data_IF_565050327801
#
_entry.id   IF_565050327801
#
_cell.length_a   1.000
_cell.length_b   1.000
_cell.length_c   1.000
_cell.angle_alpha   90.00
_cell.angle_beta   90.00
_cell.angle_gamma   90.00
#
_symmetry.space_group_name_H-M   'P 1'
#
loop_
_entity.id
_entity.type
_entity.pdbx_description
1 polymer ?
#
# COMPACT_ATOMS: atom_id res chain seq x y z
N UNK A 1 -35.20 30.10 27.10
CA UNK A 1 -34.46 28.74 27.90
C UNK A 1 -34.11 28.36 26.32
N UNK A 2 -32.53 28.88 26.91
CA UNK A 2 -31.71 28.48 25.06
C UNK A 2 -30.86 27.83 25.95
N UNK A 3 -30.69 26.54 25.08
CA UNK A 3 -28.81 26.30 24.61
C UNK A 3 -29.22 24.71 23.73
N UNK A 4 -28.76 25.31 22.55
CA UNK A 4 -28.77 23.76 21.51
C UNK A 4 -27.66 23.48 21.57
N UNK A 5 -27.75 22.37 22.07
CA UNK A 5 -26.15 21.31 21.73
C UNK A 5 -26.48 19.86 20.62
N UNK A 6 -25.51 20.64 19.81
CA UNK A 6 -24.97 19.39 18.52
C UNK A 6 -24.41 18.52 18.76
N UNK A 7 -24.70 17.30 18.07
CA UNK A 7 -24.26 16.04 18.08
C UNK A 7 -22.78 15.90 17.51
N UNK A 8 -21.78 16.36 18.35
CA UNK A 8 -20.43 16.60 17.84
C UNK A 8 -20.03 14.86 17.45
N UNK A 9 -20.34 14.48 16.44
CA UNK A 9 -19.40 13.39 15.91
C UNK A 9 -18.52 12.48 16.44
N UNK A 10 -19.13 11.65 16.87
CA UNK A 10 -18.13 10.14 17.04
C UNK A 10 -17.39 10.60 15.43
N UNK A 11 -16.29 10.32 15.40
CA UNK A 11 -15.43 10.55 14.37
C UNK A 11 -14.82 8.97 14.19
N UNK A 12 -15.50 8.42 13.39
CA UNK A 12 -15.38 7.26 12.85
C UNK A 12 -13.60 6.87 12.72
N UNK A 13 -12.68 6.66 13.66
CA UNK A 13 -11.62 6.59 13.17
C UNK A 13 -11.99 5.01 12.24
N UNK A 14 -12.62 5.10 11.56
CA UNK A 14 -12.21 3.96 10.45
C UNK A 14 -10.73 4.09 10.24
N UNK A 15 -10.18 2.90 11.24
CA UNK A 15 -8.71 2.47 11.22
C UNK A 15 -9.28 1.96 8.97
N UNK A 16 -8.35 2.25 8.34
CA UNK A 16 -7.98 1.56 7.16
C UNK A 16 -8.13 0.41 7.04
N UNK A 17 -9.45 -0.92 7.02
CA UNK A 17 -9.22 -2.33 7.09
C UNK A 17 -8.49 -2.37 6.10
N UNK A 18 -7.14 -2.32 6.28
CA UNK A 18 -6.26 -2.57 5.61
C UNK A 18 -6.43 -3.96 4.74
N UNK A 19 -6.95 -4.12 3.58
CA UNK A 19 -7.63 -5.64 3.53
C UNK A 19 -6.36 -6.57 3.82
N UNK A 20 -6.98 -7.86 4.44
CA UNK A 20 -5.80 -8.55 5.34
C UNK A 20 -5.50 -9.77 3.71
N UNK A 21 -4.04 -9.27 3.21
CA UNK A 21 -2.88 -9.87 2.27
C UNK A 21 -2.33 -10.19 3.83
N UNK A 22 -2.31 -11.18 3.84
CA UNK A 22 -1.10 -11.94 4.99
C UNK A 22 0.10 -12.05 3.95
N UNK A 23 0.81 -10.93 3.21
CA UNK A 23 1.80 -10.70 2.25
C UNK A 23 2.85 -9.78 3.15
N UNK A 24 4.26 -10.54 3.59
CA UNK A 24 5.01 -9.20 4.18
C UNK A 24 5.37 -8.59 3.24
N UNK A 25 5.36 -7.94 2.02
CA UNK A 25 5.39 -6.94 1.04
C UNK A 25 4.16 -6.69 -0.35
N UNK A 26 4.09 -5.39 -0.18
CA UNK A 26 2.90 -4.98 -0.99
C UNK A 26 3.65 -4.40 -2.40
N UNK A 27 2.65 -4.63 -3.42
CA UNK A 27 2.94 -4.07 -4.61
C UNK A 27 3.04 -2.94 -4.57
N UNK A 28 4.03 -2.37 -5.58
CA UNK A 28 4.34 -0.62 -5.00
C UNK A 28 3.88 -0.23 -6.52
N UNK A 29 2.95 -1.04 -7.50
CA UNK A 29 2.42 -0.48 -8.86
C UNK A 29 0.76 -0.56 -8.09
N UNK A 30 0.10 -1.50 -7.80
CA UNK A 30 -1.11 -1.79 -7.48
C UNK A 30 -1.82 -1.92 -6.00
N UNK A 31 -0.88 -2.05 -5.09
CA UNK A 31 -1.28 -2.20 -3.28
C UNK A 31 -1.52 -3.68 -3.48
N UNK A 32 -1.28 -4.69 -3.85
CA UNK A 32 -1.69 -6.32 -3.49
C UNK A 32 -0.51 -6.53 -3.08
N UNK A 33 -0.92 -8.17 -2.89
CA UNK A 33 0.51 -9.13 -2.29
C UNK A 33 1.27 -8.99 -3.21
N UNK A 34 3.01 -8.56 -2.61
CA UNK A 34 4.13 -8.87 -3.76
C UNK A 34 5.05 -10.24 -2.87
N UNK A 35 4.88 -10.86 -4.01
CA UNK A 35 5.76 -12.52 -4.23
C UNK A 35 7.27 -12.29 -4.68
N UNK A 36 7.39 -11.13 -5.36
CA UNK A 36 8.48 -10.95 -5.92
C UNK A 36 9.50 -9.38 -5.49
N UNK A 37 10.78 -9.70 -5.06
CA UNK A 37 11.55 -8.31 -4.77
C UNK A 37 12.27 -8.51 -6.02
N UNK A 38 13.00 -7.17 -6.36
CA UNK A 38 13.94 -6.85 -7.50
C UNK A 38 14.51 -5.85 -6.68
N UNK A 39 15.66 -6.16 -6.55
CA UNK A 39 16.91 -5.55 -6.19
C UNK A 39 17.35 -4.34 -7.09
N UNK A 40 17.31 -3.07 -7.40
CA UNK A 40 17.93 -1.61 -8.02
C UNK A 40 19.60 -1.91 -7.93
N UNK A 41 19.67 -0.96 -8.77
CA UNK A 41 21.39 -0.35 -8.64
C UNK A 41 22.12 -0.26 -7.37
N UNK A 42 21.22 1.03 -6.56
CA UNK A 42 21.41 1.75 -5.47
C UNK A 42 21.42 0.17 -4.44
N UNK A 43 21.07 -0.56 -4.80
CA UNK A 43 20.78 -1.73 -3.30
C UNK A 43 19.42 -2.00 -2.86
N UNK A 44 18.29 -1.25 -3.16
CA UNK A 44 16.95 -0.61 -2.83
C UNK A 44 16.59 -2.01 -3.22
N UNK A 45 15.06 -2.92 -2.46
CA UNK A 45 14.30 -3.59 -3.08
C UNK A 45 13.17 -3.20 -2.92
N UNK A 46 12.94 -3.38 -4.60
CA UNK A 46 10.82 -3.11 -5.06
C UNK A 46 10.16 -4.18 -5.16
N UNK A 47 8.92 -3.71 -4.70
CA UNK A 47 8.21 -5.59 -4.40
C UNK A 47 6.73 -5.13 -5.23
N UNK A 48 6.58 -6.81 -6.45
CA UNK A 48 6.02 -6.87 -7.40
C UNK A 48 4.84 -7.50 -6.93
N UNK A 49 3.49 -7.67 -7.36
CA UNK A 49 3.02 -8.76 -8.04
C UNK A 49 3.02 -9.77 -8.94
N UNK A 50 2.54 -10.92 -9.74
CA UNK A 50 2.70 -11.83 -10.61
C UNK A 50 2.48 -10.44 -11.98
N UNK A 51 1.39 -9.90 -11.92
CA UNK A 51 1.06 -8.73 -13.12
C UNK A 51 2.33 -7.35 -13.45
N UNK A 52 2.44 -7.20 -12.08
CA UNK A 52 3.35 -6.26 -12.38
C UNK A 52 4.81 -6.35 -12.32
N UNK A 53 5.34 -7.73 -11.86
CA UNK A 53 6.72 -7.58 -12.21
C UNK A 53 7.70 -7.36 -12.95
N UNK A 54 7.01 -7.94 -14.57
CA UNK A 54 7.36 -7.35 -15.48
C UNK A 54 8.21 -5.85 -15.86
N UNK A 55 7.02 -4.98 -15.48
CA UNK A 55 7.25 -3.89 -15.21
C UNK A 55 8.19 -2.77 -14.51
N UNK A 56 7.67 -3.45 -13.03
CA UNK A 56 8.62 -3.45 -11.59
C UNK A 56 10.51 -3.85 -11.94
N UNK A 57 10.77 -5.31 -13.00
CA UNK A 57 11.91 -5.08 -13.38
C UNK A 57 12.57 -4.54 -14.43
N UNK A 58 11.54 -3.95 -15.23
CA UNK A 58 12.31 -2.59 -15.90
C UNK A 58 12.27 -1.32 -15.47
N UNK A 59 11.60 -1.19 -14.48
CA UNK A 59 11.82 -0.23 -14.06
C UNK A 59 13.19 -0.13 -13.01
N UNK A 60 13.25 -1.26 -12.18
CA UNK A 60 14.38 -1.20 -10.93
C UNK A 60 16.04 -1.38 -12.03
N UNK A 61 15.68 -1.94 -12.93
CA UNK A 61 16.94 -2.60 -14.00
C UNK A 61 17.59 -0.60 -14.38
N UNK A 62 17.12 0.14 -14.86
CA UNK A 62 17.00 1.86 -15.73
C UNK A 62 17.07 2.62 -14.39
N UNK A 63 17.15 1.97 -13.25
CA UNK A 63 17.28 3.31 -12.06
C UNK A 63 18.67 2.82 -11.63
#
# INVERSE_FOLDING_TARGET
>A
MSVTGKPAMQTKATAPRTPGHAWAHQCETCGEGAAFGCADRQGVTHWFCGDHRREGERRTRRV
#
